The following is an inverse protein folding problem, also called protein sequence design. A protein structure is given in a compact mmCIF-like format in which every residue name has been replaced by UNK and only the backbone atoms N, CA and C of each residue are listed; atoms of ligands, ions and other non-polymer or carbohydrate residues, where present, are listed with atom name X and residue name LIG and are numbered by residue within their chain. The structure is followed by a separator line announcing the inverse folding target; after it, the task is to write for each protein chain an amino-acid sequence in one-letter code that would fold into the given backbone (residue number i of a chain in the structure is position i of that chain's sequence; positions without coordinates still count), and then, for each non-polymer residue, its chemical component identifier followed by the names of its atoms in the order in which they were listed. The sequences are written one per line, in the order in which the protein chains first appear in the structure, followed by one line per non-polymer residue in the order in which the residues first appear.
data_IF_967617661923
#
_entry.id   IF_967617661923
#
_cell.length_a   1.000
_cell.length_b   1.000
_cell.length_c   1.000
_cell.angle_alpha   90.00
_cell.angle_beta   90.00
_cell.angle_gamma   90.00
#
_symmetry.space_group_name_H-M   'P 1'
#
loop_
_entity.id
_entity.type
_entity.pdbx_description
1 polymer ?
#
# COMPACT_ATOMS: atom_id res chain seq x y z
N UNK A 1 1.36 20.21 -5.36
CA UNK A 1 2.53 19.67 -5.78
C UNK A 1 3.71 19.02 -5.46
N UNK A 2 3.82 18.56 -4.28
CA UNK A 2 5.11 18.27 -3.46
C UNK A 2 5.04 16.22 -3.81
N UNK A 3 3.88 15.81 -3.72
CA UNK A 3 4.40 14.44 -3.59
C UNK A 3 4.58 13.75 -5.10
N UNK A 4 4.64 14.43 -6.09
CA UNK A 4 5.37 13.91 -7.41
C UNK A 4 7.02 14.39 -7.70
N UNK A 5 7.70 15.43 -6.48
CA UNK A 5 8.72 15.31 -6.50
C UNK A 5 9.40 14.22 -5.32
N UNK A 6 8.85 13.94 -3.87
CA UNK A 6 8.79 12.82 -3.35
C UNK A 6 9.18 11.11 -4.22
N UNK A 7 8.44 10.89 -4.85
CA UNK A 7 8.17 10.10 -6.12
C UNK A 7 9.60 9.89 -7.01
N UNK A 8 9.34 10.69 -7.41
CA UNK A 8 11.05 11.37 -8.90
C UNK A 8 12.07 10.70 -8.06
N UNK A 9 12.39 11.44 -6.94
CA UNK A 9 13.45 11.92 -5.98
C UNK A 9 14.22 10.12 -5.94
N UNK A 10 13.03 10.36 -5.02
CA UNK A 10 13.26 8.52 -4.13
C UNK A 10 12.93 7.28 -5.12
N UNK A 11 12.77 7.57 -6.33
CA UNK A 11 12.71 6.38 -7.56
C UNK A 11 14.01 6.32 -7.82
N UNK A 12 14.48 7.39 -8.23
CA UNK A 12 16.18 7.90 -8.38
C UNK A 12 16.97 7.24 -7.58
N UNK A 13 16.71 7.52 -6.40
CA UNK A 13 17.48 7.18 -5.33
C UNK A 13 17.30 5.80 -4.59
N UNK A 14 16.36 5.18 -5.75
CA UNK A 14 16.06 3.65 -5.04
C UNK A 14 15.57 3.49 -3.32
N UNK A 15 14.85 4.66 -2.85
CA UNK A 15 14.14 4.63 -1.21
C UNK A 15 13.08 3.91 -1.20
N UNK A 16 12.45 3.44 -2.44
CA UNK A 16 11.54 2.68 -2.36
C UNK A 16 11.41 1.38 -3.53
N UNK A 17 10.88 0.21 -3.15
CA UNK A 17 10.96 -1.15 -4.20
C UNK A 17 9.81 -1.26 -4.87
N UNK A 18 8.40 -0.53 -4.14
CA UNK A 18 7.33 -0.56 -4.63
C UNK A 18 5.94 1.03 -4.46
N UNK A 19 5.48 1.31 -5.22
CA UNK A 19 4.62 2.31 -4.96
C UNK A 19 3.35 1.76 -5.94
N UNK A 20 2.32 2.30 -5.38
CA UNK A 20 0.92 2.34 -6.06
C UNK A 20 -0.11 3.43 -5.58
N UNK A 21 -0.26 4.07 -6.43
CA UNK A 21 -1.43 5.41 -5.96
C UNK A 21 -2.75 4.51 -5.26
N UNK A 22 -3.04 5.18 -4.31
CA UNK A 22 -4.38 5.25 -3.71
C UNK A 22 -5.85 5.86 -4.74
N UNK A 23 -6.67 5.08 -5.10
CA UNK A 23 -7.47 5.65 -5.84
C UNK A 23 -9.35 4.86 -5.66
N UNK A 24 -9.83 4.23 -6.61
CA UNK A 24 -10.88 3.89 -6.23
C UNK A 24 -10.86 2.33 -5.52
N UNK A 25 -11.89 1.86 -4.24
CA UNK A 25 -12.09 1.36 -3.25
C UNK A 25 -10.74 1.62 -2.25
N UNK A 26 -10.16 2.75 -2.30
CA UNK A 26 -9.74 3.48 -1.35
C UNK A 26 -7.97 2.75 -0.71
N UNK A 27 -7.56 2.77 0.65
CA UNK A 27 -6.39 1.85 0.61
C UNK A 27 -6.79 0.42 0.71
N UNK A 28 -8.03 -0.30 1.17
CA UNK A 28 -8.34 -1.51 0.19
C UNK A 28 -7.96 -1.96 -0.29
N UNK A 29 -8.59 -1.50 -1.32
CA UNK A 29 -7.88 -2.07 -2.97
C UNK A 29 -6.70 -1.93 -3.39
N UNK A 30 -6.17 -0.75 -3.32
CA UNK A 30 -4.51 0.04 -3.16
C UNK A 30 -3.76 -1.79 -2.42
N UNK A 31 -4.21 -1.73 -1.37
CA UNK A 31 -2.86 -3.22 -0.49
C UNK A 31 -3.25 -4.48 -0.91
N UNK A 32 -4.50 -4.67 -1.67
CA UNK A 32 -5.07 -6.04 -2.11
C UNK A 32 -3.96 -5.84 -3.23
N UNK A 33 -4.23 -5.04 -4.27
CA UNK A 33 -3.35 -4.92 -5.47
C UNK A 33 -1.84 -5.23 -5.19
N UNK A 34 -1.37 -4.36 -4.29
CA UNK A 34 -0.11 -4.42 -3.80
C UNK A 34 0.32 -5.90 -3.40
N UNK A 35 -0.31 -6.67 -2.52
CA UNK A 35 0.08 -8.15 -1.91
C UNK A 35 -0.29 -8.93 -3.21
N UNK A 36 -1.29 -8.84 -3.77
CA UNK A 36 -1.39 -9.70 -5.14
C UNK A 36 -0.38 -9.72 -6.10
N UNK A 37 -0.14 -8.82 -6.31
CA UNK A 37 1.12 -8.80 -7.35
C UNK A 37 2.57 -9.56 -7.49
N UNK A 38 2.64 -10.13 -6.18
CA UNK A 38 3.57 -10.90 -6.04
C UNK A 38 3.58 -12.07 -4.65
N UNK A 39 2.20 -12.55 -4.43
CA UNK A 39 1.93 -13.22 -3.47
C UNK A 39 2.84 -12.99 -1.71
N UNK A 40 3.03 -11.85 -1.99
CA UNK A 40 3.86 -10.97 -0.36
C UNK A 40 2.57 -10.33 0.50
N UNK A 41 2.30 -10.79 1.82
CA UNK A 41 1.48 -10.55 2.60
C UNK A 41 1.75 -9.18 3.37
N UNK A 42 1.34 -8.47 4.24
CA UNK A 42 0.99 -7.70 5.20
C UNK A 42 0.50 -7.43 6.10
N UNK A 43 1.20 -6.75 7.47
CA UNK A 43 0.34 -6.71 8.69
C UNK A 43 0.40 -5.12 8.74
N UNK A 44 -0.90 -4.78 8.94
CA UNK A 44 -0.60 -2.96 9.36
C UNK A 44 -1.87 -2.62 10.04
N UNK A 45 -1.68 -1.19 10.71
CA UNK A 45 -2.08 -1.16 11.68
C UNK A 45 -2.70 0.32 11.43
N UNK A 46 -4.15 0.33 11.76
CA UNK A 46 -5.24 1.60 11.30
C UNK A 46 -5.90 2.02 12.63
N UNK A 47 -5.92 3.45 12.60
CA UNK A 47 -6.67 3.83 13.73
C UNK A 47 -8.71 4.21 13.57
N UNK A 48 -8.80 4.46 12.87
CA UNK A 48 -9.81 4.68 11.79
C UNK A 48 -10.22 3.75 10.66
N UNK A 49 -10.81 2.28 11.18
CA UNK A 49 -10.31 1.45 10.21
C UNK A 49 -11.29 2.04 8.69
N UNK A 50 -12.53 2.19 9.44
CA UNK A 50 -13.91 2.66 7.98
C UNK A 50 -13.42 3.61 7.37
N UNK A 51 -12.70 4.68 7.85
CA UNK A 51 -12.19 6.10 6.90
C UNK A 51 -10.62 5.89 6.35
N UNK A 52 -9.60 5.08 7.26
CA UNK A 52 -8.91 4.55 6.31
C UNK A 52 -9.03 3.80 5.47
N UNK A 53 -9.64 2.63 5.53
CA UNK A 53 -9.36 1.64 4.33
C UNK A 53 -10.29 2.62 3.06
N UNK A 54 -11.49 3.06 3.28
CA UNK A 54 -12.20 3.24 2.32
C UNK A 54 -12.62 4.90 1.81
N UNK A 55 -11.58 5.39 2.19
CA UNK A 55 -11.16 7.04 1.88
C UNK A 55 -10.85 6.76 0.59
N UNK A 56 -11.02 7.46 -0.81
CA UNK A 56 -10.12 7.62 -2.15
C UNK A 56 -9.79 9.03 -2.23
N UNK A 57 -9.39 9.49 -1.11
CA UNK A 57 -8.81 10.98 -1.10
C UNK A 57 -7.56 10.77 -2.19
N UNK A 58 -7.03 11.75 -3.35
CA UNK A 58 -6.74 11.81 -4.47
C UNK A 58 -5.61 12.43 -3.73
N UNK A 59 -3.93 11.81 -4.72
CA UNK A 59 -2.45 12.47 -3.98
C UNK A 59 -2.32 11.87 -3.20
N UNK A 60 -2.14 10.67 -2.64
CA UNK A 60 -1.78 9.35 -1.49
C UNK A 60 -0.96 8.34 -2.52
N UNK A 61 -0.40 8.02 -2.16
CA UNK A 61 0.67 6.38 -2.87
C UNK A 61 0.64 5.97 -1.33
N UNK A 62 0.42 4.41 -1.37
CA UNK A 62 1.57 3.61 -0.54
C UNK A 62 3.01 3.09 -1.10
N UNK A 63 4.00 2.97 -0.36
CA UNK A 63 5.44 2.42 -0.39
C UNK A 63 5.80 1.38 0.19
N UNK A 64 6.65 0.25 -0.88
CA UNK A 64 7.11 -0.41 0.31
C UNK A 64 8.44 -0.22 0.38
N UNK A 65 9.35 -0.25 1.83
CA UNK A 65 10.44 0.95 1.78
C UNK A 65 11.47 -0.40 2.50
N UNK A 66 12.55 -0.83 2.02
CA UNK A 66 13.64 -1.48 3.07
C UNK A 66 13.80 -0.45 4.37
N UNK A 67 13.94 -1.05 5.75
CA UNK A 67 13.93 -0.62 6.81
C UNK A 67 15.13 0.21 6.69
N UNK A 68 16.49 -0.06 6.49
CA UNK A 68 17.44 0.94 6.04
C UNK A 68 17.36 2.05 5.32
N UNK A 69 16.28 2.17 4.68
CA UNK A 69 15.74 2.80 4.06
C UNK A 69 15.35 4.12 4.58
N UNK A 70 14.55 4.04 5.75
CA UNK A 70 13.83 4.22 6.18
C UNK A 70 13.91 6.27 6.29
N UNK A 71 15.00 6.50 7.25
CA UNK A 71 15.43 7.43 7.48
C UNK A 71 15.60 8.46 6.41
N UNK A 72 15.93 8.23 4.94
CA UNK A 72 15.99 8.87 4.17
C UNK A 72 14.86 9.34 3.28
N UNK A 73 13.77 8.45 3.09
CA UNK A 73 12.43 8.53 3.35
C UNK A 73 12.50 9.67 4.03
N UNK A 74 12.36 10.08 5.31
CA UNK A 74 11.91 10.53 6.23
C UNK A 74 12.37 12.22 5.90
N UNK A 75 13.69 12.25 5.84
CA UNK A 75 14.24 13.31 4.72
C UNK A 75 13.58 13.80 3.93
N UNK A 76 13.58 12.80 3.16
CA UNK A 76 12.87 13.26 1.61
C UNK A 76 11.45 13.91 1.72
N UNK A 77 11.09 13.16 2.53
CA UNK A 77 9.83 13.81 2.51
C UNK A 77 9.39 15.25 3.73
N UNK A 78 10.41 15.25 4.74
CA UNK A 78 10.70 16.55 4.82
C UNK A 78 10.92 17.77 4.34
N UNK A 79 12.25 17.41 3.16
CA UNK A 79 12.25 18.70 2.47
C UNK A 79 10.91 19.02 1.48
N UNK A 80 10.51 18.52 1.29
CA UNK A 80 9.38 18.22 0.06
C UNK A 80 7.62 18.38 1.26
N UNK A 81 7.94 18.83 2.19
CA UNK A 81 6.88 18.80 3.30
C UNK A 81 5.42 18.21 2.77
N UNK A 82 5.76 17.07 2.42
CA UNK A 82 4.90 15.98 2.21
C UNK A 82 4.88 14.90 3.34
N UNK A 83 3.20 14.33 3.64
CA UNK A 83 3.03 13.75 4.96
C UNK A 83 3.55 12.44 4.90
N UNK A 84 3.68 11.70 5.43
CA UNK A 84 4.49 10.40 5.43
C UNK A 84 3.65 9.44 7.02
N UNK A 85 3.02 8.85 7.01
CA UNK A 85 2.82 7.82 7.75
C UNK A 85 3.35 6.43 7.91
N UNK A 86 3.53 5.46 8.58
CA UNK A 86 4.23 4.51 8.65
C UNK A 86 2.53 3.60 8.83
N UNK A 87 2.48 2.63 7.93
CA UNK A 87 1.24 1.83 7.91
C UNK A 87 1.65 -0.06 8.69
N UNK A 88 2.41 -0.66 8.61
CA UNK A 88 3.01 -1.70 9.02
C UNK A 88 4.30 -2.19 8.25
N UNK A 89 4.06 -3.96 8.25
CA UNK A 89 5.66 -4.26 7.60
C UNK A 89 4.94 -5.28 6.22
N UNK A 90 5.48 -5.76 5.46
CA UNK A 90 5.27 -6.34 4.62
C UNK A 90 5.94 -8.23 4.89
N UNK A 91 5.30 -9.19 4.28
CA UNK A 91 5.64 -9.98 4.86
C UNK A 91 4.52 -11.81 5.20
N UNK A 92 4.98 -12.58 4.61
CA UNK A 92 3.98 -14.22 4.98
C UNK A 92 3.17 -14.27 3.90
N UNK A 93 2.27 -15.04 3.91
CA UNK A 93 1.08 -15.06 3.23
C UNK A 93 -0.37 -15.06 3.28
N UNK A 94 -0.45 -13.87 4.39
CA UNK A 94 -1.51 -13.43 4.93
C UNK A 94 -1.97 -11.55 4.78
N UNK A 95 -2.81 -11.10 4.10
CA UNK A 95 -2.74 -9.79 4.72
C UNK A 95 -3.65 -9.68 6.19
N UNK A 96 -3.19 -9.19 7.42
CA UNK A 96 -3.74 -8.65 8.52
C UNK A 96 -3.85 -6.85 8.50
N UNK A 97 -5.23 -6.92 8.59
CA UNK A 97 -5.12 -5.41 8.95
C UNK A 97 -6.11 -5.06 10.53
N UNK A 98 -5.45 -4.74 11.68
CA UNK A 98 -5.71 -4.86 12.64
C UNK A 98 -5.57 -6.05 13.50
N UNK A 99 -6.79 -6.78 13.79
CA UNK A 99 -7.06 -7.86 14.04
C UNK A 99 -7.66 -9.21 13.23
N UNK A 100 -8.22 -8.32 11.73
CA UNK A 100 -8.81 -9.39 10.81
C UNK A 100 -7.43 -9.98 9.89
N UNK A 101 -7.79 -11.24 9.47
CA UNK A 101 -6.50 -11.79 8.88
C UNK A 101 -7.71 -12.80 7.65
N UNK A 102 -6.98 -11.99 6.55
CA UNK A 102 -7.41 -13.16 5.34
C UNK A 102 -6.08 -13.19 4.61
N UNK A 103 -6.39 -15.08 4.21
CA UNK A 103 -5.06 -15.33 3.37
C UNK A 103 -4.81 -15.03 1.95
N UNK A 104 -4.27 -14.80 1.65
CA UNK A 104 -3.76 -14.46 0.18
C UNK A 104 -4.65 -14.94 -1.05
N UNK A 105 -4.62 -16.57 -0.56
CA UNK A 105 -5.42 -17.34 -1.76
C UNK A 105 -6.59 -17.00 -1.45
N UNK A 106 -7.53 -16.92 -0.30
CA UNK A 106 -8.56 -16.49 -0.18
C UNK A 106 -9.21 -14.94 -0.99
N UNK A 107 -8.54 -13.98 -0.79
CA UNK A 107 -8.22 -12.71 -1.05
C UNK A 107 -7.92 -12.74 -2.88
N UNK A 108 -6.67 -13.41 -3.40
CA UNK A 108 -7.02 -13.56 -4.69
C UNK A 108 -8.32 -14.45 -5.25
N UNK A 109 -9.09 -14.87 -4.80
CA UNK A 109 -9.94 -15.68 -5.60
C UNK A 109 -11.66 -15.05 -5.32
N UNK A 110 -11.78 -14.06 -4.22
CA UNK A 110 -12.54 -12.71 -3.90
C UNK A 110 -12.22 -11.92 -5.47
N UNK A 111 -11.03 -11.47 -5.54
CA UNK A 111 -10.50 -10.33 -6.12
C UNK A 111 -10.81 -10.94 -7.97
N UNK A 112 -10.40 -11.83 -7.99
CA UNK A 112 -10.33 -12.47 -9.86
C UNK A 112 -11.46 -12.95 -10.19
N UNK A 113 -12.23 -13.68 -9.14
CA UNK A 113 -13.32 -14.66 -9.79
C UNK A 113 -14.78 -13.95 -10.05
N UNK A 114 -14.50 -12.17 -10.41
CA UNK A 114 -15.41 -11.75 -10.45
C UNK A 114 -15.59 -12.12 -12.41
N UNK A 115 -14.98 -11.09 -13.02
CA UNK A 115 -14.95 -11.80 -14.87
C UNK A 115 -15.48 -13.36 -15.03
N UNK A 116 -14.16 -14.00 -14.70
CA UNK A 116 -14.03 -15.61 -15.38
C UNK A 116 -15.41 -16.36 -14.94
N UNK A 117 -16.38 -15.86 -13.87
CA UNK A 117 -17.61 -16.15 -13.02
C UNK A 117 -18.86 -15.60 -14.27
N UNK A 118 -18.71 -13.96 -14.54
CA UNK A 118 -19.74 -13.55 -15.48
C UNK A 118 -19.31 -14.00 -17.11
N UNK A 119 -18.14 -14.43 -17.55
CA UNK A 119 -17.99 -13.99 -18.52
C UNK A 119 -16.86 -14.97 -19.65
N UNK A 120 -16.55 -16.77 -18.34
CA UNK A 120 -16.15 -17.22 -19.17
C UNK A 120 -14.23 -17.21 -19.08
#
# INVERSE_FOLDING_TARGET
MNLIEVLLAGRSEKIFTSAHDLSQGGLAMTITEMVLRHMVGATISLIDVANDLLSETPGRVVIAVDPSKSSALLELCAKYKTPVSKLGTTGGDTLVINEATISLQELKTAHTSTFPRLFG
#
